data_IF_809160898753
#
_entry.id   IF_809160898753
#
_cell.length_a   1.000
_cell.length_b   1.000
_cell.length_c   1.000
_cell.angle_alpha   90.00
_cell.angle_beta   90.00
_cell.angle_gamma   90.00
#
_symmetry.space_group_name_H-M   'P 1'
#
loop_
_entity.id
_entity.type
_entity.pdbx_description
1 polymer ?
#
# COMPACT_ATOMS: atom_id res chain seq x y z
N UNK A 1 -22.39 -23.54 -7.65
CA UNK A 1 -20.89 -23.92 -7.38
C UNK A 1 -20.15 -22.76 -6.57
N UNK A 2 -20.30 -21.34 -7.08
CA UNK A 2 -20.00 -20.25 -6.05
C UNK A 2 -20.23 -20.08 -4.75
N UNK A 3 -21.90 -20.18 -4.53
CA UNK A 3 -22.42 -20.14 -3.30
C UNK A 3 -21.77 -21.41 -2.45
N UNK A 4 -21.61 -21.94 -2.75
CA UNK A 4 -20.75 -23.19 -2.22
C UNK A 4 -19.80 -22.98 -1.29
N UNK A 5 -18.54 -22.47 -2.57
CA UNK A 5 -17.54 -22.67 -2.20
C UNK A 5 -17.10 -21.16 -1.40
N UNK A 6 -18.42 -20.01 -1.72
CA UNK A 6 -18.15 -19.16 -0.99
C UNK A 6 -18.44 -18.92 0.47
N UNK A 7 -19.34 -20.10 0.70
CA UNK A 7 -19.54 -20.11 2.22
C UNK A 7 -19.05 -21.46 2.89
N UNK A 8 -17.58 -22.17 2.15
CA UNK A 8 -16.66 -22.96 2.88
C UNK A 8 -15.47 -21.93 3.44
N UNK A 9 -15.56 -21.04 2.57
CA UNK A 9 -14.09 -20.64 2.73
C UNK A 9 -14.76 -18.78 2.87
N UNK A 10 -15.75 -18.66 3.65
CA UNK A 10 -16.01 -17.00 3.90
C UNK A 10 -15.72 -16.68 4.89
N UNK A 11 -15.10 -17.46 6.03
CA UNK A 11 -14.50 -17.18 6.88
C UNK A 11 -13.01 -16.80 7.08
N UNK A 12 -12.16 -16.98 6.16
CA UNK A 12 -10.84 -16.41 5.81
C UNK A 12 -11.03 -15.46 5.17
N UNK A 13 -11.96 -15.15 3.78
CA UNK A 13 -11.97 -13.68 3.65
C UNK A 13 -12.87 -12.98 4.39
N UNK A 14 -13.55 -12.92 5.29
CA UNK A 14 -13.46 -12.28 6.23
C UNK A 14 -12.36 -12.05 7.41
N UNK A 15 -11.21 -12.52 7.78
CA UNK A 15 -10.45 -12.67 8.17
C UNK A 15 -9.86 -12.08 8.03
N UNK A 16 -9.28 -11.86 6.78
CA UNK A 16 -7.83 -11.17 5.63
C UNK A 16 -8.79 -9.93 5.39
N UNK A 17 -9.73 -9.57 5.20
CA UNK A 17 -10.49 -8.25 5.37
C UNK A 17 -10.27 -7.58 6.42
N UNK A 18 -10.66 -7.88 7.07
CA UNK A 18 -10.66 -7.40 8.83
C UNK A 18 -8.94 -6.89 9.18
N UNK A 19 -8.09 -7.70 8.75
CA UNK A 19 -7.01 -7.69 9.06
C UNK A 19 -6.36 -6.66 8.34
N UNK A 20 -6.37 -6.30 6.77
CA UNK A 20 -5.94 -5.72 5.85
C UNK A 20 -6.50 -3.97 6.63
N UNK A 21 -7.85 -4.03 6.87
CA UNK A 21 -8.25 -2.75 6.93
C UNK A 21 -8.08 -2.32 8.77
N UNK A 22 -7.86 -3.22 9.32
CA UNK A 22 -7.07 -3.06 10.75
C UNK A 22 -5.87 -1.62 10.61
N UNK A 23 -5.06 -2.16 9.51
CA UNK A 23 -4.16 -1.41 9.13
C UNK A 23 -4.10 -0.35 8.21
N UNK A 24 -5.09 -0.57 7.21
CA UNK A 24 -5.39 0.63 6.16
C UNK A 24 -7.03 1.12 6.03
N UNK A 25 -7.07 1.77 6.66
CA UNK A 25 -8.60 1.68 6.86
C UNK A 25 -8.83 3.25 6.81
N UNK A 26 -9.21 4.13 5.66
CA UNK A 26 -9.80 3.81 4.34
C UNK A 26 -8.74 2.90 3.31
N UNK A 27 -9.27 2.23 2.68
CA UNK A 27 -8.73 1.64 1.04
C UNK A 27 -9.70 2.23 0.04
N UNK A 28 -8.87 1.97 -1.47
CA UNK A 28 -9.84 1.78 -2.22
C UNK A 28 -10.24 -0.05 -2.48
N UNK A 29 -11.59 0.28 -3.39
CA UNK A 29 -12.26 -1.63 -3.83
C UNK A 29 -11.32 -2.31 -4.37
N UNK A 30 -10.93 -1.85 -5.38
CA UNK A 30 -9.68 -1.91 -6.41
C UNK A 30 -8.09 -2.53 -5.66
N UNK A 31 -7.87 -2.05 -4.34
CA UNK A 31 -6.99 -2.28 -3.86
C UNK A 31 -7.54 -3.47 -3.04
N UNK A 32 -8.55 -3.88 -2.37
CA UNK A 32 -8.91 -5.25 -1.73
C UNK A 32 -9.05 -6.13 -2.93
N UNK A 33 -10.03 -6.33 -3.97
CA UNK A 33 -10.06 -6.51 -5.06
C UNK A 33 -8.94 -7.58 -5.65
N UNK A 34 -7.48 -6.52 -5.36
CA UNK A 34 -6.12 -7.55 -5.88
C UNK A 34 -6.18 -7.90 -5.38
N UNK A 35 -5.89 -7.19 -4.15
CA UNK A 35 -5.04 -8.26 -2.58
C UNK A 35 -5.59 -9.85 -2.46
N UNK A 36 -6.82 -9.70 -2.20
CA UNK A 36 -7.66 -11.00 -2.82
C UNK A 36 -7.11 -12.11 -3.94
N UNK A 37 -7.01 -11.37 -5.21
CA UNK A 37 -6.29 -12.07 -5.98
C UNK A 37 -4.90 -12.01 -6.29
N UNK A 38 -4.36 -11.43 -5.35
CA UNK A 38 -2.84 -11.76 -4.81
C UNK A 38 -2.50 -12.92 -3.94
N UNK A 39 -3.62 -12.62 -2.74
CA UNK A 39 -3.64 -14.00 -1.80
C UNK A 39 -4.03 -15.30 -1.72
N UNK A 40 -4.87 -15.27 -2.41
CA UNK A 40 -6.13 -16.39 -2.96
C UNK A 40 -5.82 -17.04 -4.65
N UNK A 41 -5.67 -18.24 -5.20
CA UNK A 41 -5.24 -18.71 -5.75
C UNK A 41 -6.76 -18.81 -6.74
N UNK A 42 -6.96 -18.58 -8.11
CA UNK A 42 -7.98 -18.87 -8.79
C UNK A 42 -9.60 -18.32 -8.43
N UNK A 43 -8.84 -16.60 -7.64
CA UNK A 43 -10.11 -15.53 -7.78
C UNK A 43 -10.24 -14.75 -8.87
N UNK A 44 -11.68 -15.35 -9.65
CA UNK A 44 -12.65 -14.28 -10.70
C UNK A 44 -13.04 -13.19 -9.87
N UNK A 45 -13.34 -12.45 -10.95
CA UNK A 45 -14.06 -11.07 -10.58
C UNK A 45 -15.64 -11.76 -10.05
N UNK A 46 -16.10 -11.95 -10.68
CA UNK A 46 -17.57 -12.62 -10.18
C UNK A 46 -17.23 -13.11 -8.63
N UNK A 47 -16.53 -14.02 -8.70
CA UNK A 47 -16.25 -14.53 -6.85
C UNK A 47 -15.79 -13.27 -5.90
N UNK A 48 -14.87 -12.78 -6.10
CA UNK A 48 -14.47 -11.28 -5.16
C UNK A 48 -15.73 -10.62 -5.42
N UNK A 49 -16.46 -10.17 -5.90
CA UNK A 49 -17.51 -9.28 -6.44
C UNK A 49 -18.66 -10.04 -5.19
N UNK A 50 -18.68 -11.18 -5.26
CA UNK A 50 -19.45 -12.18 -4.03
C UNK A 50 -18.85 -11.96 -2.77
N UNK A 51 -17.71 -11.95 -2.60
CA UNK A 51 -16.77 -12.03 -1.40
C UNK A 51 -17.51 -10.67 -0.99
N UNK A 52 -17.23 -9.64 -1.96
CA UNK A 52 -17.45 -8.12 -0.90
C UNK A 52 -18.62 -7.41 -0.92
N UNK A 53 -20.06 -8.26 -1.75
CA UNK A 53 -21.04 -8.15 -1.28
C UNK A 53 -21.52 -8.72 0.04
N UNK A 54 -21.23 -10.10 0.66
CA UNK A 54 -21.55 -10.75 1.37
C UNK A 54 -20.80 -10.27 2.71
N UNK A 55 -19.29 -9.63 2.86
CA UNK A 55 -18.72 -8.96 3.63
C UNK A 55 -19.67 -7.79 3.75
N UNK A 56 -20.12 -7.08 2.72
CA UNK A 56 -20.73 -6.04 3.57
C UNK A 56 -22.28 -6.22 3.73
N UNK A 57 -23.10 -7.12 3.30
CA UNK A 57 -24.40 -7.61 4.37
C UNK A 57 -23.90 -8.13 5.50
N UNK A 58 -23.19 -8.86 5.83
CA UNK A 58 -22.50 -9.03 7.31
C UNK A 58 -21.93 -7.78 7.68
N UNK A 59 -21.56 -6.54 7.40
CA UNK A 59 -21.54 -5.30 7.96
C UNK A 59 -20.13 -5.35 8.90
N UNK A 60 -18.85 -6.39 7.61
CA UNK A 60 -17.49 -6.36 7.72
C UNK A 60 -17.01 -4.97 7.39
N UNK A 61 -17.71 -4.29 6.17
CA UNK A 61 -17.04 -3.30 5.28
C UNK A 61 -18.27 -2.55 4.77
N UNK A 62 -17.89 -1.29 4.46
CA UNK A 62 -18.81 -0.19 3.72
C UNK A 62 -17.94 0.19 2.29
N UNK A 63 -18.96 -0.20 1.37
CA UNK A 63 -18.17 0.31 0.19
C UNK A 63 -19.23 1.98 -0.45
N UNK A 64 -18.19 2.70 -0.94
CA UNK A 64 -18.93 3.49 -1.25
C UNK A 64 -19.58 3.83 -2.78
N UNK A 65 -19.76 4.93 -3.66
CA UNK A 65 -20.42 4.92 -5.11
C UNK A 65 -19.14 5.51 -5.80
N UNK A 66 -18.44 5.80 -4.94
CA UNK A 66 -16.32 6.35 -5.63
C UNK A 66 -15.91 5.62 -5.39
N UNK A 67 -16.03 4.25 -4.85
CA UNK A 67 -14.98 2.96 -4.77
C UNK A 67 -13.90 3.01 -3.84
N UNK A 68 -14.41 4.05 -2.59
CA UNK A 68 -14.28 3.57 -1.09
C UNK A 68 -14.59 2.30 -0.40
N UNK A 69 -13.87 1.83 0.10
CA UNK A 69 -13.53 0.78 0.93
C UNK A 69 -13.24 0.83 2.35
N UNK A 70 -14.14 0.70 3.86
CA UNK A 70 -14.11 0.79 5.00
C UNK A 70 -14.90 0.07 6.09
N UNK A 71 -14.53 -0.21 7.11
CA UNK A 71 -15.08 -0.44 8.52
C UNK A 71 -16.01 0.88 9.02
N UNK A 72 -16.92 0.06 9.42
CA UNK A 72 -18.22 1.01 9.60
C UNK A 72 -17.33 1.98 10.61
N UNK A 73 -16.86 1.59 11.84
CA UNK A 73 -16.36 2.63 12.67
C UNK A 73 -15.22 4.39 11.89
N UNK A 74 -14.47 3.32 11.00
CA UNK A 74 -14.27 4.68 9.98
C UNK A 74 -15.23 5.56 9.46
N UNK A 75 -16.16 4.58 8.89
CA UNK A 75 -17.16 5.85 8.30
C UNK A 75 -17.72 6.66 9.13
N UNK A 76 -18.44 6.13 10.22
CA UNK A 76 -18.91 7.11 11.13
C UNK A 76 -18.14 8.31 11.63
N UNK A 77 -16.82 7.82 11.66
CA UNK A 77 -15.48 8.52 12.49
C UNK A 77 -15.07 9.72 11.06
N UNK A 78 -15.26 9.35 9.75
CA UNK A 78 -15.47 10.29 8.64
C UNK A 78 -16.55 11.27 8.37
N UNK A 79 -18.05 10.49 8.51
CA UNK A 79 -19.08 11.32 8.20
C UNK A 79 -19.74 12.26 8.85
N UNK A 80 -19.51 11.31 10.48
CA UNK A 80 -20.33 12.27 11.88
C UNK A 80 -22.01 11.39 11.64
N UNK A 81 -22.01 10.23 10.47
CA UNK A 81 -23.53 9.49 10.26
C UNK A 81 -23.45 8.42 11.28
N UNK A 82 -24.12 8.10 12.13
CA UNK A 82 -24.25 7.07 13.44
C UNK A 82 -25.53 6.19 12.90
N UNK A 83 -26.57 6.93 12.04
CA UNK A 83 -27.71 6.85 11.58
C UNK A 83 -27.78 5.73 10.08
N UNK A 84 -27.06 5.75 9.44
CA UNK A 84 -26.82 5.18 7.95
C UNK A 84 -27.78 3.89 8.21
N UNK A 85 -27.07 3.07 9.18
CA UNK A 85 -27.87 1.67 9.58
C UNK A 85 -29.46 1.34 9.56
N UNK A 86 -29.56 2.67 9.88
CA UNK A 86 -31.66 2.43 9.98
C UNK A 86 -32.03 2.62 8.29
N UNK A 87 -31.40 3.27 7.16
CA UNK A 87 -31.70 3.65 6.28
C UNK A 87 -31.34 2.51 4.72
N UNK A 88 -30.47 1.62 5.06
CA UNK A 88 -30.08 0.96 4.50
C UNK A 88 -31.38 -0.69 4.37
N UNK A 89 -31.67 -0.88 5.39
CA UNK A 89 -32.05 -2.19 5.62
C UNK A 89 -32.03 -3.40 5.04
N UNK A 90 -30.59 -3.75 5.56
CA UNK A 90 -29.93 -4.78 5.08
C UNK A 90 -30.10 -5.41 3.13
N UNK A 91 -30.06 -4.22 2.41
CA UNK A 91 -30.11 -4.70 0.90
C UNK A 91 -28.20 -3.87 0.92
N UNK A 92 -27.84 -4.67 -0.11
CA UNK A 92 -26.26 -3.76 -1.33
C UNK A 92 -26.65 -2.33 -1.39
N UNK A 93 -26.65 -1.89 -0.78
CA UNK A 93 -26.63 -0.15 -0.92
C UNK A 93 -25.38 0.49 -0.54
N UNK A 94 -24.45 0.92 -1.61
CA UNK A 94 -23.56 1.46 -1.35
C UNK A 94 -23.80 2.76 -0.56
N UNK A 95 -22.76 3.25 -0.22
CA UNK A 95 -23.10 4.70 0.47
C UNK A 95 -22.48 5.73 -0.56
N UNK A 96 -23.12 6.90 0.10
CA UNK A 96 -22.67 8.40 -1.02
C UNK A 96 -21.66 8.35 -1.16
N UNK A 97 -20.96 9.20 -1.81
CA UNK A 97 -19.21 9.60 -2.33
C UNK A 97 -18.72 10.00 -0.48
N UNK A 98 -18.19 9.62 -0.51
CA UNK A 98 -16.88 9.72 0.56
C UNK A 98 -15.68 10.70 0.10
N UNK A 99 -15.11 10.73 -0.85
CA UNK A 99 -13.86 10.91 -1.09
C UNK A 99 -13.22 12.02 -0.73
N UNK A 100 -14.01 13.10 -1.06
CA UNK A 100 -13.71 14.27 -0.30
C UNK A 100 -13.63 14.61 1.55
N UNK A 101 -13.95 13.39 1.95
CA UNK A 101 -13.58 12.94 4.15
C UNK A 101 -12.14 12.65 3.59
N UNK A 102 -12.48 11.51 2.96
CA UNK A 102 -11.27 10.82 2.80
C UNK A 102 -9.74 11.41 2.36
N UNK A 103 -9.93 12.20 1.41
CA UNK A 103 -8.79 12.85 1.16
C UNK A 103 -8.27 14.09 1.95
N UNK A 104 -9.26 14.76 2.88
CA UNK A 104 -9.13 15.92 3.68
C UNK A 104 -8.86 15.21 5.06
N UNK A 105 -8.77 14.06 5.48
CA UNK A 105 -9.12 13.43 6.94
C UNK A 105 -8.25 12.34 7.21
N UNK A 106 -7.79 11.55 6.07
CA UNK A 106 -6.63 10.60 5.89
C UNK A 106 -5.46 10.84 5.40
N UNK A 107 -4.54 9.33 5.63
CA UNK A 107 -3.30 9.62 4.96
C UNK A 107 -2.75 9.26 3.66
N UNK A 108 -3.36 10.00 2.79
CA UNK A 108 -3.57 9.34 1.24
C UNK A 108 -2.07 8.81 0.85
N UNK A 109 -1.00 9.35 1.23
CA UNK A 109 0.79 8.87 1.25
C UNK A 109 0.17 7.36 1.67
N UNK A 110 -0.16 6.98 2.95
CA UNK A 110 -0.22 5.33 3.09
C UNK A 110 -1.19 4.89 1.90
N UNK A 111 -2.27 4.92 1.33
CA UNK A 111 -2.88 4.29 0.35
C UNK A 111 -2.08 4.56 -0.80
N UNK A 112 -1.14 5.07 -0.90
CA UNK A 112 -0.69 5.13 -2.01
C UNK A 112 0.65 4.19 -1.99
N UNK A 113 1.09 3.96 -1.24
CA UNK A 113 2.23 3.27 -0.79
C UNK A 113 1.07 1.60 -0.40
N UNK A 114 0.13 1.45 -0.08
CA UNK A 114 -0.25 0.21 0.39
C UNK A 114 -0.17 -0.64 -0.95
N UNK A 115 -0.23 0.35 -2.64
CA UNK A 115 -0.33 -0.53 -3.91
C UNK A 115 0.96 -1.79 -3.81
N UNK A 116 2.07 -1.27 -3.52
CA UNK A 116 3.36 -2.07 -3.66
C UNK A 116 3.32 -3.23 -2.68
N UNK A 117 2.43 -2.58 -1.25
CA UNK A 117 2.58 -4.37 -0.18
C UNK A 117 1.83 -5.33 -1.32
N UNK A 118 0.41 -4.70 -1.38
CA UNK A 118 -0.63 -5.77 -2.43
C UNK A 118 -0.40 -6.44 -3.49
N UNK A 119 1.08 -5.56 -4.15
CA UNK A 119 1.82 -6.75 -5.62
C UNK A 119 2.70 -7.43 -4.84
N UNK A 120 3.05 -7.32 -3.20
CA UNK A 120 4.16 -8.08 -2.83
C UNK A 120 3.47 -9.10 -2.15
N UNK A 121 2.44 -9.26 -1.91
CA UNK A 121 1.22 -10.84 -1.33
C UNK A 121 1.74 -11.77 -1.75
N UNK A 122 1.82 -12.87 -1.02
CA UNK A 122 1.54 -12.99 0.17
C UNK A 122 2.74 -12.52 0.68
N UNK A 123 2.51 -11.46 1.71
CA UNK A 123 3.83 -11.13 2.74
C UNK A 123 3.08 -11.34 3.70
N UNK A 124 4.12 -11.13 5.09
CA UNK A 124 3.77 -11.30 6.55
C UNK A 124 3.22 -9.64 6.65
N UNK A 125 1.74 -9.95 7.30
CA UNK A 125 1.30 -8.36 7.49
C UNK A 125 2.06 -8.10 8.67
N UNK A 126 2.93 -8.90 9.34
CA UNK A 126 3.21 -8.66 10.49
C UNK A 126 4.03 -7.15 10.56
N UNK A 127 3.46 -5.79 10.43
CA UNK A 127 4.11 -5.06 9.89
C UNK A 127 5.38 -4.51 11.21
N UNK A 128 6.35 -4.19 10.65
CA UNK A 128 7.43 -4.07 11.69
C UNK A 128 6.83 -2.37 11.48
N UNK A 129 6.69 -1.99 13.15
CA UNK A 129 6.28 -0.69 13.08
C UNK A 129 6.97 0.49 11.88
N UNK A 130 6.34 1.29 11.64
CA UNK A 130 6.61 2.33 10.29
C UNK A 130 8.04 2.97 11.37
N UNK A 131 9.17 3.04 10.94
CA UNK A 131 9.88 3.99 11.47
C UNK A 131 10.06 5.01 10.29
N UNK A 132 9.50 6.34 10.73
CA UNK A 132 9.73 7.47 9.79
C UNK A 132 10.96 7.57 9.36
N UNK A 133 11.00 8.01 7.83
CA UNK A 133 10.15 8.77 7.25
C UNK A 133 9.18 8.05 6.38
N UNK A 134 9.13 6.40 5.99
CA UNK A 134 8.65 5.29 5.46
C UNK A 134 6.91 5.66 6.07
N UNK A 135 5.75 4.98 5.31
CA UNK A 135 4.55 4.81 5.55
C UNK A 135 4.14 3.59 5.93
N UNK A 136 4.97 2.46 4.66
CA UNK A 136 4.98 0.67 5.36
C UNK A 136 6.18 0.43 5.66
N UNK A 137 6.30 -0.89 6.05
CA UNK A 137 7.04 -1.70 6.00
C UNK A 137 6.37 -2.65 6.10
N UNK A 138 6.76 -4.08 5.47
CA UNK A 138 6.35 -5.59 5.77
C UNK A 138 7.67 -6.38 5.14
N UNK A 139 7.43 -7.57 5.65
CA UNK A 139 8.06 -8.74 5.62
C UNK A 139 7.74 -9.54 4.20
N UNK A 140 8.92 -9.50 3.22
CA UNK A 140 8.11 -10.85 2.05
C UNK A 140 8.79 -12.24 2.81
N UNK A 141 8.26 -12.71 2.07
CA UNK A 141 8.31 -14.51 2.02
C UNK A 141 10.00 -14.97 1.63
N UNK A 142 10.63 -14.18 1.27
CA UNK A 142 12.09 -14.02 0.73
C UNK A 142 12.61 -13.52 2.33
N UNK A 143 12.07 -13.28 3.40
CA UNK A 143 12.70 -12.25 4.69
C UNK A 143 13.16 -11.25 4.44
N UNK A 144 12.88 -10.42 3.61
CA UNK A 144 13.61 -8.87 3.06
C UNK A 144 12.35 -7.73 3.95
N UNK A 145 12.72 -7.28 4.32
CA UNK A 145 12.24 -6.02 4.72
C UNK A 145 12.11 -4.56 3.74
N UNK A 146 10.71 -5.12 3.79
CA UNK A 146 10.54 -3.40 2.29
C UNK A 146 9.99 -2.36 3.12
N UNK A 147 10.52 -1.26 2.90
CA UNK A 147 10.63 -0.20 3.23
C UNK A 147 10.16 1.18 2.53
N UNK A 148 8.31 1.14 2.62
CA UNK A 148 8.04 2.36 1.16
C UNK A 148 7.34 3.71 1.73
N UNK A 149 8.12 4.08 0.69
CA UNK A 149 7.69 6.11 0.99
C UNK A 149 7.17 6.59 0.15
N UNK A 150 5.92 7.28 0.08
CA UNK A 150 5.38 8.07 -0.68
C UNK A 150 6.47 9.68 -1.21
N UNK A 151 6.32 10.44 -1.77
CA UNK A 151 7.38 11.47 -1.59
C UNK A 151 6.50 12.93 -2.61
N UNK A 152 5.72 13.67 -2.31
CA UNK A 152 5.04 14.55 -2.94
C UNK A 152 5.56 15.32 -3.28
N UNK A 153 5.47 16.54 -4.20
CA UNK A 153 6.34 17.39 -5.35
C UNK A 153 7.03 18.37 -4.11
N UNK A 154 6.04 19.06 -3.14
CA UNK A 154 6.13 20.08 -2.33
C UNK A 154 6.54 19.68 -1.27
N UNK A 155 6.82 18.43 -1.10
CA UNK A 155 7.84 18.09 0.16
C UNK A 155 9.11 17.38 -0.31
N UNK A 156 9.67 17.27 -1.67
CA UNK A 156 10.60 16.70 -2.07
C UNK A 156 12.25 16.69 -1.59
N UNK A 157 12.72 18.24 -1.71
CA UNK A 157 14.20 18.11 -0.86
C UNK A 157 14.08 17.87 0.29
N UNK A 158 13.20 18.01 1.64
CA UNK A 158 13.16 17.53 3.06
C UNK A 158 12.96 16.22 2.90
N UNK A 159 12.66 15.37 1.93
CA UNK A 159 12.17 13.61 2.12
C UNK A 159 13.39 13.08 1.96
N UNK A 160 14.28 13.40 0.56
CA UNK A 160 15.38 12.81 -0.09
C UNK A 160 16.28 12.32 0.81
N UNK A 161 16.70 13.40 1.57
CA UNK A 161 17.62 13.89 3.28
C UNK A 161 16.93 12.95 4.08
N UNK A 162 16.18 12.24 4.38
CA UNK A 162 15.37 11.46 5.48
C UNK A 162 16.29 10.05 4.64
N UNK A 163 16.14 9.62 3.45
CA UNK A 163 16.43 8.65 3.03
C UNK A 163 17.76 7.89 2.89
N UNK A 164 18.85 9.06 3.54
CA UNK A 164 19.82 8.69 3.67
C UNK A 164 20.01 8.40 5.00
N UNK A 165 19.38 8.61 6.49
CA UNK A 165 19.41 8.49 7.56
C UNK A 165 19.19 6.91 7.48
N UNK A 166 19.92 6.23 8.48
CA UNK A 166 19.88 4.91 8.57
C UNK A 166 20.15 5.12 10.55
N UNK A 167 20.14 3.77 11.08
CA UNK A 167 20.59 3.68 12.38
C UNK A 167 21.85 2.99 12.07
N UNK A 168 23.02 3.74 12.92
CA UNK A 168 24.04 3.23 12.46
C UNK A 168 24.74 2.58 12.84
N UNK A 169 23.79 1.48 13.52
CA UNK A 169 24.42 0.54 14.67
C UNK A 169 23.64 -0.72 13.92
N UNK A 170 23.44 -0.73 12.73
CA UNK A 170 22.54 -2.13 12.34
C UNK A 170 23.91 -2.77 11.49
N UNK A 171 23.79 -3.86 11.55
CA UNK A 171 24.80 -4.80 11.16
C UNK A 171 24.62 -5.05 9.59
N UNK A 172 25.27 -5.28 9.28
CA UNK A 172 25.74 -5.44 7.52
C UNK A 172 24.67 -6.47 7.23
N UNK A 173 24.55 -7.42 7.74
CA UNK A 173 23.41 -8.83 6.76
C UNK A 173 22.16 -7.95 7.38
N UNK A 174 21.83 -7.52 8.47
CA UNK A 174 20.51 -6.75 8.32
C UNK A 174 20.21 -5.59 7.48
N UNK A 175 21.39 -4.66 7.60
CA UNK A 175 21.11 -3.40 6.18
C UNK A 175 20.67 -4.33 4.88
N UNK A 176 21.47 -5.38 4.09
CA UNK A 176 21.13 -5.88 3.24
C UNK A 176 19.80 -6.69 2.64
N UNK A 177 18.89 -6.72 3.92
CA UNK A 177 18.05 -7.65 3.71
C UNK A 177 16.98 -6.78 3.55
N UNK A 178 16.88 -4.76 3.98
CA UNK A 178 16.43 -3.94 3.83
C UNK A 178 16.22 -3.48 2.43
N UNK A 179 14.83 -3.38 1.62
CA UNK A 179 14.67 -3.21 0.41
C UNK A 179 13.81 -1.52 0.41
N UNK A 180 14.03 -0.98 -0.02
CA UNK A 180 13.97 0.34 0.12
C UNK A 180 13.03 0.68 -1.26
N UNK A 181 11.68 0.94 -1.41
CA UNK A 181 10.80 1.30 -2.45
C UNK A 181 10.67 3.00 -2.38
N UNK A 182 10.76 3.93 -3.60
CA UNK A 182 10.41 5.46 -3.64
C UNK A 182 9.37 5.24 -4.53
N UNK A 183 8.21 5.86 -3.65
CA UNK A 183 7.07 6.31 -4.86
C UNK A 183 7.41 7.63 -5.28
N UNK A 184 7.62 8.50 -5.69
CA UNK A 184 7.71 9.98 -6.31
C UNK A 184 6.35 10.71 -7.39
N UNK A 185 5.53 11.01 -6.92
CA UNK A 185 5.01 12.30 -7.15
C UNK A 185 5.21 12.84 -8.77
N UNK A 186 6.53 13.29 -9.18
CA UNK A 186 6.99 13.41 -10.25
C UNK A 186 8.20 13.53 -11.08
N UNK A 187 8.45 12.36 -11.57
CA UNK A 187 9.32 11.23 -12.33
C UNK A 187 10.89 11.88 -12.58
N UNK A 188 10.63 13.66 -12.85
CA UNK A 188 11.85 14.46 -12.80
C UNK A 188 12.21 14.16 -11.50
N UNK A 189 12.04 14.15 -10.47
CA UNK A 189 12.93 13.78 -9.58
C UNK A 189 13.54 13.08 -8.91
N UNK A 190 13.72 11.89 -10.18
CA UNK A 190 14.18 10.25 -9.71
C UNK A 190 15.67 10.88 -9.50
N UNK A 191 16.38 11.66 -10.17
CA UNK A 191 17.73 11.98 -9.84
C UNK A 191 18.49 13.07 -8.29
N UNK A 192 17.07 13.27 -7.56
CA UNK A 192 17.35 13.27 -6.27
C UNK A 192 17.50 12.03 -5.12
N UNK A 193 17.04 11.45 -5.70
CA UNK A 193 16.92 10.03 -5.12
C UNK A 193 18.35 9.40 -4.81
N UNK A 194 18.89 9.04 -3.53
CA UNK A 194 20.49 9.01 -3.19
C UNK A 194 20.62 7.35 -4.00
N UNK A 195 22.00 7.42 -4.44
CA UNK A 195 22.54 6.04 -4.54
C UNK A 195 23.08 5.10 -3.51
N UNK A 196 22.98 4.19 -3.46
CA UNK A 196 22.93 2.97 -2.36
C UNK A 196 21.70 3.06 -1.60
N UNK A 197 22.05 2.89 0.32
CA UNK A 197 20.50 3.13 0.75
C UNK A 197 19.65 2.48 1.13
N UNK A 198 20.07 0.85 0.37
CA UNK A 198 18.98 0.02 0.01
C UNK A 198 17.88 -0.03 -0.82
N UNK A 199 17.66 1.38 -1.44
CA UNK A 199 17.05 1.94 -2.58
C UNK A 199 16.27 0.55 -4.23
N UNK A 200 15.68 0.08 -3.77
CA UNK A 200 15.78 -0.97 -5.08
C UNK A 200 14.78 -0.69 -6.24
N UNK A 201 13.73 0.21 -5.97
CA UNK A 201 12.60 1.13 -7.09
C UNK A 201 12.32 1.77 -7.06
N UNK A 202 12.26 2.87 -8.12
CA UNK A 202 11.75 4.23 -7.93
C UNK A 202 10.85 4.23 -8.67
N UNK A 203 9.46 4.18 -8.70
CA UNK A 203 8.36 4.42 -9.06
C UNK A 203 7.69 5.90 -8.90
N UNK A 204 6.77 5.83 -10.31
CA UNK A 204 5.34 7.17 -10.11
C UNK A 204 4.48 6.45 -10.05
N UNK A 205 2.71 7.50 -9.22
CA UNK A 205 2.17 7.02 -9.60
C UNK A 205 1.59 7.26 -11.26
N UNK A 206 0.61 6.34 -11.66
CA UNK A 206 0.17 6.55 -12.50
C UNK A 206 -0.96 5.01 -12.86
N UNK A 207 -2.50 5.83 -12.96
CA UNK A 207 -3.80 5.47 -13.24
C UNK A 207 -3.97 4.26 -14.21
N UNK A 208 -2.81 4.42 -14.99
CA UNK A 208 -3.01 4.15 -16.80
C UNK A 208 -2.32 2.32 -16.22
N UNK A 209 -1.70 2.37 -15.10
CA UNK A 209 -1.44 0.57 -14.95
C UNK A 209 -2.23 -0.26 -13.76
N UNK A 210 -2.21 -0.98 -13.78
CA UNK A 210 -2.87 -2.05 -13.28
C UNK A 210 -3.04 -2.21 -11.67
N UNK A 211 -1.36 -1.55 -11.36
CA UNK A 211 -1.15 -0.95 -10.32
C UNK A 211 -0.53 0.07 -9.53
N UNK A 212 -1.64 0.78 -10.58
CA UNK A 212 -1.80 2.26 -10.50
C UNK A 212 -0.36 3.22 -10.11
N UNK A 213 0.81 2.50 -10.40
CA UNK A 213 1.94 2.70 -10.41
C UNK A 213 2.48 2.38 -11.52
N UNK A 214 4.21 3.07 -12.07
CA UNK A 214 4.86 2.68 -13.22
C UNK A 214 5.80 2.59 -12.33
N UNK A 215 6.30 1.51 -12.86
CA UNK A 215 8.27 1.42 -12.12
C UNK A 215 9.11 2.12 -13.35
N UNK A 216 9.73 3.26 -12.88
CA UNK A 216 10.60 4.48 -12.99
C UNK A 216 12.12 3.64 -13.77
N UNK A 217 12.80 3.23 -12.66
CA UNK A 217 14.07 2.78 -12.09
C UNK A 217 14.01 1.60 -10.98
N UNK A 218 15.10 0.73 -11.57
CA UNK A 218 15.64 -0.50 -10.59
C UNK A 218 16.70 -0.69 -10.43
N UNK A 219 16.98 -0.56 -9.73
CA UNK A 219 18.62 -0.37 -8.36
C UNK A 219 18.83 -1.88 -8.25
N UNK A 220 20.16 -2.23 -8.48
CA UNK A 220 20.84 -3.57 -8.30
C UNK A 220 21.71 -3.31 -6.62
N UNK A 221 21.55 -2.15 -6.01
CA UNK A 221 22.65 -1.52 -5.28
C UNK A 221 22.14 -2.18 -4.20
N UNK A 222 23.51 -2.08 -3.50
CA UNK A 222 23.66 -2.59 -2.15
C UNK A 222 23.27 -0.88 -1.17
N UNK A 223 23.43 -1.37 0.10
CA UNK A 223 23.63 -0.41 1.03
C UNK A 223 25.27 0.65 0.51
N UNK A 224 25.91 -0.05 0.11
CA UNK A 224 27.34 0.78 -0.39
C UNK A 224 27.07 1.67 -1.10
N UNK A 225 27.86 3.02 -0.69
CA UNK A 225 27.86 4.03 -1.66
C UNK A 225 28.75 3.68 -2.64
N UNK A 226 28.05 3.88 -4.26
CA UNK A 226 29.14 4.11 -5.25
C UNK A 226 30.40 5.32 -5.00
N UNK A 227 31.55 4.70 -4.56
CA UNK A 227 32.56 5.41 -4.66
C UNK A 227 32.52 6.09 -5.50
N UNK A 228 32.79 7.40 -5.01
CA UNK A 228 32.64 8.91 -6.00
C UNK A 228 34.33 8.95 -6.78
N UNK A 229 34.57 7.57 -7.56
CA UNK A 229 36.07 7.10 -7.80
C UNK A 229 36.21 7.00 -9.37
N UNK A 230 35.35 8.06 -9.88
CA UNK A 230 35.76 7.38 -11.67
C UNK A 230 35.21 9.08 -12.27
N UNK A 231 36.46 9.84 -11.70
CA UNK A 231 36.29 11.34 -12.47
C UNK A 231 38.06 11.82 -12.00
N UNK A 232 39.15 11.09 -12.03
CA UNK A 232 40.28 11.97 -11.81
C UNK A 232 41.31 10.77 -12.77
N UNK A 233 41.36 10.72 -13.90
CA UNK A 233 42.21 10.13 -14.71
C UNK A 233 42.05 10.94 -16.04
N UNK A 234 42.67 11.83 -16.64
CA UNK A 234 42.83 11.97 -17.98
C UNK A 234 43.65 13.85 -18.08
N UNK A 235 44.63 13.94 -16.96
CA UNK A 235 45.48 14.70 -17.79
C UNK A 235 46.95 14.80 -17.07
N UNK A 236 47.76 14.12 -18.31
CA UNK A 236 48.89 14.30 -18.27
C UNK A 236 49.13 13.94 -19.76
#
# INVERSE_FOLDING_TARGET
MIMTYLEEHYEEYRSFAKELLYYFNPMRMEQMERALKKYYANMTDELIHSILYKLQDHRVIMMSSDGWLMSRGKYVQLTGDSKFDSLTGGRYTLIPEIGGYVENQCNMKLIYCLWVLIDMLPASLDFALTHKPFQISFMSKKRNLYEVIYIPEIEEPARFELLSQLPSDLLDSVKNAIKRVVILENEKSKDQVPWGKGIKYILTLDDSFDSHYRVVEKREDNWAEKSENEGSIQSA
#
